data_IF_172127955514
#
_entry.id   IF_172127955514
#
_cell.length_a   1.000
_cell.length_b   1.000
_cell.length_c   1.000
_cell.angle_alpha   90.00
_cell.angle_beta   90.00
_cell.angle_gamma   90.00
#
_symmetry.space_group_name_H-M   'P 1'
#
loop_
_entity.id
_entity.type
_entity.pdbx_description
1 polymer ?
#
# COMPACT_ATOMS: atom_id res chain seq x y z
N UNK A 1 3.23 -2.44 -3.49
CA UNK A 1 4.42 -1.22 -2.82
C UNK A 1 5.14 -1.98 -1.61
N UNK A 2 6.16 -1.77 -1.72
CA UNK A 2 6.69 -2.14 -0.61
C UNK A 2 7.03 -1.54 0.78
N UNK A 3 6.86 -1.70 1.87
CA UNK A 3 7.60 -0.56 3.02
C UNK A 3 9.11 -0.92 3.79
N UNK A 4 9.54 0.27 4.19
CA UNK A 4 10.95 -0.35 5.12
C UNK A 4 11.19 -1.32 5.87
N UNK A 5 9.71 -1.79 5.97
CA UNK A 5 9.99 -3.49 6.80
C UNK A 5 10.27 -4.65 6.44
N UNK A 6 9.86 -4.40 5.20
CA UNK A 6 9.06 -5.56 3.63
C UNK A 6 10.43 -6.04 3.65
N UNK A 7 10.89 -7.01 3.32
CA UNK A 7 12.20 -8.23 2.72
C UNK A 7 11.68 -8.38 1.40
N UNK A 8 12.57 -8.05 1.04
CA UNK A 8 12.58 -8.01 -0.62
C UNK A 8 12.42 -9.52 -1.54
N UNK A 9 12.59 -10.81 -0.79
CA UNK A 9 12.30 -12.15 -1.50
C UNK A 9 10.67 -12.63 -1.05
N UNK A 10 10.18 -12.04 0.05
CA UNK A 10 8.73 -11.34 0.11
C UNK A 10 8.00 -11.04 -0.51
N UNK A 11 8.55 -9.57 -1.06
CA UNK A 11 8.08 -8.84 -2.07
C UNK A 11 7.81 -9.83 -3.49
N UNK A 12 9.09 -10.15 -3.58
CA UNK A 12 9.75 -10.87 -4.86
C UNK A 12 8.66 -11.89 -5.67
N UNK A 13 8.64 -13.28 -3.87
CA UNK A 13 7.58 -13.61 -4.33
C UNK A 13 5.97 -13.61 -4.23
N UNK A 14 5.45 -12.52 -3.72
CA UNK A 14 3.98 -12.19 -4.24
C UNK A 14 3.91 -11.76 -5.34
N UNK A 15 5.03 -11.01 -6.29
CA UNK A 15 5.21 -9.86 -7.71
C UNK A 15 4.76 -11.62 -8.29
N UNK A 16 5.48 -12.15 -8.26
CA UNK A 16 5.48 -13.64 -9.30
C UNK A 16 4.62 -14.39 -8.83
N UNK A 17 3.62 -14.76 -7.94
CA UNK A 17 2.37 -15.47 -7.68
C UNK A 17 1.48 -14.48 -8.57
N UNK A 18 1.42 -13.25 -8.09
CA UNK A 18 0.41 -11.83 -8.52
C UNK A 18 0.52 -12.19 -10.50
N UNK A 19 1.78 -12.65 -11.19
CA UNK A 19 2.38 -12.99 -12.50
C UNK A 19 1.50 -14.25 -12.70
N UNK A 20 1.71 -15.30 -11.82
CA UNK A 20 1.16 -16.37 -12.18
C UNK A 20 -0.39 -16.84 -12.19
N UNK A 21 -0.85 -15.70 -11.80
CA UNK A 21 -2.46 -15.72 -11.51
C UNK A 21 -3.00 -14.55 -12.79
N UNK A 22 -1.97 -14.03 -13.70
CA UNK A 22 -2.72 -13.73 -14.38
C UNK A 22 -2.37 -11.86 -14.61
N UNK A 23 -2.18 -11.05 -13.54
CA UNK A 23 -2.00 -10.01 -13.22
C UNK A 23 -0.75 -9.31 -14.00
N UNK A 24 -1.12 -8.01 -14.74
CA UNK A 24 0.08 -7.32 -14.92
C UNK A 24 0.27 -6.38 -13.71
N UNK A 25 1.97 -6.78 -13.78
CA UNK A 25 2.55 -5.69 -12.45
C UNK A 25 2.83 -4.74 -12.99
N UNK A 26 2.07 -3.09 -13.07
CA UNK A 26 2.21 -2.03 -13.70
C UNK A 26 3.36 -1.34 -13.29
N UNK A 27 3.59 -1.55 -11.84
CA UNK A 27 5.38 -0.92 -11.43
C UNK A 27 5.51 -1.87 -10.26
N UNK A 28 5.90 -1.30 -9.15
CA UNK A 28 6.67 -1.33 -8.13
C UNK A 28 7.59 -0.57 -7.24
N UNK A 29 7.18 0.19 -6.31
CA UNK A 29 7.66 1.47 -5.38
C UNK A 29 7.86 0.82 -4.00
N UNK A 30 8.67 1.52 -3.50
CA UNK A 30 9.41 1.45 -1.71
C UNK A 30 8.65 2.54 -1.12
N UNK A 31 7.85 2.59 0.08
CA UNK A 31 7.79 3.72 0.63
C UNK A 31 9.20 4.12 1.80
N UNK A 32 9.55 4.92 1.80
CA UNK A 32 10.74 4.77 2.92
C UNK A 32 10.23 5.41 3.95
N UNK A 33 11.56 5.20 5.03
CA UNK A 33 11.34 5.66 6.57
C UNK A 33 10.47 7.25 6.46
N UNK A 34 11.19 7.94 5.97
CA UNK A 34 11.00 9.53 6.04
C UNK A 34 9.65 9.62 5.36
N UNK A 35 8.51 9.04 4.57
CA UNK A 35 7.89 9.13 3.72
C UNK A 35 6.60 9.25 5.31
N UNK A 36 7.04 7.70 5.84
CA UNK A 36 6.70 7.35 7.00
C UNK A 36 6.40 7.79 8.73
N UNK A 37 7.22 8.69 8.74
CA UNK A 37 7.74 9.46 9.96
C UNK A 37 7.20 10.42 10.49
N UNK A 38 6.33 10.70 11.55
CA UNK A 38 5.36 11.57 11.99
C UNK A 38 6.46 12.78 12.31
N UNK A 39 7.80 12.62 12.41
CA UNK A 39 8.63 13.91 12.41
C UNK A 39 8.63 14.62 11.09
N UNK A 40 8.82 13.95 10.17
CA UNK A 40 8.86 14.32 8.95
C UNK A 40 7.78 15.09 8.47
N UNK A 41 6.67 14.91 9.17
CA UNK A 41 5.06 15.33 8.40
C UNK A 41 5.07 16.67 7.45
N UNK A 42 5.53 17.53 8.29
CA UNK A 42 6.03 19.36 7.36
C UNK A 42 6.58 18.48 6.38
N UNK A 43 7.36 18.11 6.34
CA UNK A 43 8.51 17.77 4.69
C UNK A 43 7.74 17.26 3.84
N UNK A 44 7.08 16.18 4.14
CA UNK A 44 6.50 14.87 3.63
C UNK A 44 5.28 15.86 2.74
N UNK A 45 4.41 16.75 3.30
CA UNK A 45 3.48 17.44 3.04
C UNK A 45 3.87 18.97 2.49
N UNK A 46 4.58 19.19 2.37
CA UNK A 46 5.26 20.42 1.83
C UNK A 46 6.01 19.58 -0.10
N UNK A 47 6.27 18.46 0.15
CA UNK A 47 6.23 17.79 -1.76
C UNK A 47 4.85 17.23 -1.85
N UNK A 48 3.87 17.19 -1.16
CA UNK A 48 2.55 16.73 -1.77
C UNK A 48 1.85 18.36 -2.46
N UNK A 49 2.21 19.12 -1.28
CA UNK A 49 1.76 20.34 -2.19
C UNK A 49 2.27 21.10 -3.51
N UNK A 50 3.64 20.65 -3.23
CA UNK A 50 4.47 21.54 -5.08
C UNK A 50 4.23 20.53 -5.82
N UNK A 51 4.01 19.52 -5.65
CA UNK A 51 3.77 18.52 -6.72
C UNK A 51 2.53 18.27 -7.49
N UNK A 52 1.41 18.36 -6.15
CA UNK A 52 0.20 18.79 -6.55
C UNK A 52 -0.53 19.62 -6.03
N UNK A 53 -0.48 20.82 -6.69
CA UNK A 53 -1.09 22.13 -5.55
C UNK A 53 -2.82 22.08 -5.80
N UNK A 54 -3.53 21.37 -6.48
CA UNK A 54 -4.87 20.46 -5.88
C UNK A 54 -4.82 19.99 -4.60
N UNK A 55 -4.29 19.11 -4.19
CA UNK A 55 -4.10 18.50 -3.24
C UNK A 55 -4.28 19.37 -1.69
N UNK A 56 -4.31 20.94 -1.60
CA UNK A 56 -4.26 22.06 -0.44
C UNK A 56 -6.08 21.74 -0.09
N UNK A 57 -6.00 21.22 1.28
CA UNK A 57 -7.24 20.92 1.99
C UNK A 57 -7.72 19.71 2.09
N UNK A 58 -7.47 19.11 1.32
CA UNK A 58 -7.51 17.65 1.23
C UNK A 58 -7.28 16.97 2.42
N UNK A 59 -8.35 16.98 3.61
CA UNK A 59 -8.47 15.74 5.00
C UNK A 59 -6.87 16.68 5.75
N UNK A 60 -6.78 15.63 6.20
CA UNK A 60 -5.10 15.54 7.28
C UNK A 60 -4.01 15.25 6.54
N UNK A 61 -2.48 15.43 6.89
CA UNK A 61 -1.73 15.45 5.89
C UNK A 61 -1.06 14.32 5.25
N UNK A 62 -1.71 13.04 5.99
CA UNK A 62 -1.52 12.08 5.74
C UNK A 62 -2.42 11.41 4.27
N UNK A 63 -3.88 11.78 4.57
CA UNK A 63 -4.33 11.62 3.59
C UNK A 63 -4.63 12.45 2.27
N UNK A 64 -3.83 13.92 2.27
CA UNK A 64 -3.86 14.34 1.22
C UNK A 64 -2.13 13.84 0.47
N UNK A 65 -1.14 12.83 0.96
CA UNK A 65 -0.11 12.69 0.84
C UNK A 65 -0.62 11.15 -0.23
N UNK A 66 -1.47 10.51 0.95
CA UNK A 66 -1.89 9.19 0.07
C UNK A 66 -2.75 9.90 -1.22
N UNK A 67 -3.62 10.44 -1.14
CA UNK A 67 -4.68 10.90 -2.75
C UNK A 67 -3.67 11.68 -3.38
N UNK A 68 -2.52 12.51 -3.10
CA UNK A 68 -1.36 12.68 -3.61
C UNK A 68 -0.31 11.62 -4.54
N UNK A 69 -0.17 10.25 -3.99
CA UNK A 69 0.17 9.13 -3.99
C UNK A 69 -0.85 8.40 -4.83
N UNK A 70 -2.05 8.11 -5.35
CA UNK A 70 -3.18 7.58 -5.63
C UNK A 70 -3.33 8.26 -7.02
N UNK A 71 -3.13 9.66 -7.21
CA UNK A 71 -2.88 10.58 -8.39
C UNK A 71 -2.23 9.93 -9.30
N UNK A 72 -0.56 9.60 -8.52
CA UNK A 72 0.26 9.46 -9.20
C UNK A 72 0.06 8.01 -10.18
N UNK A 73 0.03 6.90 -9.05
CA UNK A 73 0.16 5.19 -9.34
C UNK A 73 -1.34 4.55 -9.22
N UNK A 74 -2.41 5.13 -9.40
CA UNK A 74 -3.65 4.75 -9.27
C UNK A 74 -4.93 5.13 -10.19
N UNK A 75 -5.71 4.43 -10.83
CA UNK A 75 -6.51 4.70 -11.59
C UNK A 75 -7.53 3.54 -11.86
N UNK A 76 -8.79 3.51 -11.86
CA UNK A 76 -10.13 2.76 -11.86
C UNK A 76 -9.99 1.91 -13.06
N UNK A 77 -9.46 2.67 -14.17
CA UNK A 77 -9.27 2.37 -15.77
C UNK A 77 -7.84 1.81 -16.31
N UNK A 78 -7.18 2.48 -15.52
CA UNK A 78 -5.94 1.92 -15.75
C UNK A 78 -5.35 2.85 -17.01
N UNK A 79 -5.01 4.17 -16.56
CA UNK A 79 -4.35 5.03 -17.50
C UNK A 79 -2.61 5.16 -17.71
N UNK A 80 -2.75 5.92 -18.76
CA UNK A 80 -0.90 5.99 -19.02
C UNK A 80 -1.06 7.35 -17.78
N UNK A 81 0.47 7.86 -17.58
CA UNK A 81 0.74 8.36 -16.63
C UNK A 81 0.57 9.38 -17.21
N UNK A 82 -0.07 10.44 -16.69
CA UNK A 82 -0.17 11.66 -17.10
C UNK A 82 1.06 12.64 -16.74
N UNK A 83 0.80 14.22 -17.15
CA UNK A 83 2.13 14.93 -17.13
C UNK A 83 2.44 15.32 -15.14
N UNK A 84 0.93 15.79 -14.65
CA UNK A 84 0.34 15.70 -13.26
C UNK A 84 0.90 14.27 -12.19
N UNK A 85 1.10 13.01 -12.81
CA UNK A 85 1.59 11.85 -12.57
C UNK A 85 3.09 11.55 -12.29
N UNK A 86 3.73 12.47 -13.33
CA UNK A 86 4.63 12.42 -13.31
C UNK A 86 5.66 13.30 -12.70
N UNK A 87 4.81 14.35 -13.11
CA UNK A 87 5.37 15.83 -11.58
C UNK A 87 5.62 15.01 -10.28
N UNK A 88 4.72 14.31 -10.10
CA UNK A 88 4.23 14.05 -8.67
C UNK A 88 5.50 12.93 -8.48
N UNK A 89 5.74 12.12 -9.07
CA UNK A 89 6.44 10.92 -9.09
C UNK A 89 8.17 11.05 -8.99
N UNK A 90 8.54 12.26 -9.53
CA UNK A 90 9.90 12.76 -9.65
C UNK A 90 9.99 13.31 -8.48
N UNK A 91 8.82 14.25 -8.03
CA UNK A 91 9.19 15.12 -6.54
C UNK A 91 9.06 14.07 -5.43
N UNK A 92 8.39 13.03 -5.32
CA UNK A 92 8.63 11.85 -4.18
C UNK A 92 9.93 11.03 -4.55
N UNK A 93 10.58 10.85 -5.63
CA UNK A 93 12.27 10.36 -5.75
C UNK A 93 12.85 11.18 -5.24
N UNK A 94 12.72 12.86 -5.86
CA UNK A 94 13.81 13.59 -5.14
C UNK A 94 14.12 14.16 -4.10
N UNK A 95 12.39 14.20 -2.74
CA UNK A 95 12.61 14.02 -1.73
C UNK A 95 13.02 12.72 -1.10
N UNK A 96 13.28 11.23 -1.63
CA UNK A 96 13.22 10.46 -1.10
C UNK A 96 12.21 10.13 -0.07
N UNK A 97 10.82 10.19 -0.85
CA UNK A 97 9.97 9.73 -0.18
C UNK A 97 9.73 8.21 -0.52
N UNK A 98 9.87 8.19 -1.80
CA UNK A 98 9.32 7.01 -2.48
C UNK A 98 11.19 6.09 -3.21
N UNK A 99 11.00 5.37 -3.27
CA UNK A 99 12.37 4.25 -4.44
C UNK A 99 11.55 3.61 -5.21
N UNK A 100 12.12 3.89 -7.00
CA UNK A 100 11.27 3.37 -7.88
C UNK A 100 11.87 1.90 -7.87
N UNK A 101 11.60 0.41 -7.60
CA UNK A 101 11.89 -0.49 -8.04
C UNK A 101 11.87 -1.12 -8.98
N UNK A 102 10.68 -1.16 -9.31
CA UNK A 102 10.51 -1.13 -11.19
C UNK A 102 9.50 0.23 -11.56
N UNK A 103 9.58 0.63 -12.94
CA UNK A 103 9.45 2.30 -12.74
C UNK A 103 7.85 1.57 -13.60
N UNK A 104 6.63 2.37 -13.13
CA UNK A 104 5.62 2.29 -13.82
C UNK A 104 5.07 2.63 -14.57
N UNK A 105 5.12 1.83 -15.48
CA UNK A 105 4.27 2.00 -17.17
C UNK A 105 3.21 2.54 -17.03
N UNK A 106 2.06 2.41 -16.37
CA UNK A 106 0.96 2.91 -16.42
C UNK A 106 0.48 2.60 -14.89
N UNK A 107 -0.65 3.47 -15.22
CA UNK A 107 -1.24 3.14 -13.45
C UNK A 107 -2.01 2.02 -12.67
N UNK A 108 -1.72 1.75 -11.93
CA UNK A 108 -2.59 0.50 -11.54
C UNK A 108 -4.05 0.40 -11.00
N UNK A 109 -4.55 -0.58 -11.10
CA UNK A 109 -5.93 -0.71 -10.61
C UNK A 109 -5.99 -0.83 -9.44
N UNK A 110 -5.10 -2.09 -8.90
CA UNK A 110 -5.14 -2.63 -7.47
C UNK A 110 -3.61 -2.87 -7.04
N UNK A 111 -3.91 -2.39 -5.31
CA UNK A 111 -2.73 -1.99 -4.61
C UNK A 111 -2.34 -3.08 -4.07
N UNK A 112 -0.92 -3.44 -3.73
CA UNK A 112 -0.73 -4.66 -2.81
C UNK A 112 0.46 -3.60 -2.03
N UNK A 113 -0.02 -3.41 -0.67
CA UNK A 113 1.05 -2.80 0.36
C UNK A 113 1.38 -3.93 1.62
N UNK A 114 3.29 -4.47 0.78
CA UNK A 114 3.53 -5.24 1.81
C UNK A 114 4.19 -4.66 2.80
N UNK A 115 4.14 -5.02 4.02
CA UNK A 115 4.54 -4.77 5.31
C UNK A 115 5.47 -6.38 5.84
N UNK A 116 6.64 -5.43 6.60
CA UNK A 116 7.67 -6.34 7.13
C UNK A 116 7.26 -6.67 8.78
N UNK A 117 8.29 -7.38 8.96
CA UNK A 117 7.85 -7.64 10.83
C UNK A 117 8.39 -6.27 11.52
N UNK A 118 7.33 -6.09 12.18
CA UNK A 118 7.01 -4.70 13.09
C UNK A 118 8.80 -4.39 14.00
N UNK A 119 9.57 -3.35 13.69
CA UNK A 119 10.34 -2.79 14.53
C UNK A 119 10.08 -1.50 15.68
N UNK A 120 10.80 -1.37 16.61
CA UNK A 120 10.39 -0.91 18.00
C UNK A 120 10.48 0.72 17.34
N UNK A 121 10.93 0.96 16.44
CA UNK A 121 10.93 2.76 15.80
C UNK A 121 9.98 2.91 15.17
N UNK A 122 9.35 1.85 14.68
CA UNK A 122 8.36 1.39 13.45
C UNK A 122 6.89 2.37 13.84
N UNK A 123 7.16 2.52 15.30
CA UNK A 123 5.35 2.62 16.42
C UNK A 123 5.00 4.30 15.69
N UNK A 124 3.56 3.88 15.20
CA UNK A 124 2.66 4.83 14.53
C UNK A 124 2.88 4.79 13.08
N UNK A 125 3.77 3.97 12.03
CA UNK A 125 3.46 3.53 11.20
C UNK A 125 2.36 3.20 10.36
N UNK A 126 2.07 2.14 11.40
CA UNK A 126 0.60 1.45 10.83
C UNK A 126 -0.54 2.22 10.37
N UNK A 127 -0.70 3.19 11.25
CA UNK A 127 -1.50 4.13 11.32
C UNK A 127 -1.50 5.40 10.21
N UNK A 128 -0.16 5.60 10.18
CA UNK A 128 -0.20 6.08 8.44
C UNK A 128 -0.82 5.91 7.07
N UNK A 129 0.18 4.34 7.41
CA UNK A 129 -0.01 3.24 6.25
C UNK A 129 -1.66 3.32 6.05
N UNK A 130 -2.13 3.41 7.22
CA UNK A 130 -3.72 2.81 6.75
C UNK A 130 -4.54 4.17 6.13
N UNK A 131 -4.22 5.01 6.46
CA UNK A 131 -4.34 6.59 5.84
C UNK A 131 -4.35 6.77 4.14
N UNK A 132 -3.19 6.10 3.90
CA UNK A 132 -2.35 6.23 2.48
C UNK A 132 -3.34 4.53 1.81
N UNK A 133 -3.43 3.26 2.54
CA UNK A 133 -4.31 2.90 2.12
C UNK A 133 -5.71 2.75 1.43
N UNK A 134 -5.81 3.53 2.22
CA UNK A 134 -7.45 4.37 1.83
C UNK A 134 -7.76 4.96 0.82
N UNK A 135 -6.73 6.25 0.92
CA UNK A 135 -6.99 7.02 -0.61
C UNK A 135 -6.23 6.18 -1.85
N UNK A 136 -5.61 5.26 -1.52
CA UNK A 136 -5.25 4.50 -2.78
C UNK A 136 -6.31 3.63 -3.36
N UNK A 137 -6.91 2.81 -2.52
CA UNK A 137 -8.25 2.44 -2.48
C UNK A 137 -9.48 3.10 -3.21
N UNK A 138 -9.78 4.22 -2.61
CA UNK A 138 -10.10 5.77 -3.11
C UNK A 138 -10.29 5.73 -4.38
N UNK A 139 -8.85 5.60 -4.80
CA UNK A 139 -8.53 5.87 -6.02
C UNK A 139 -8.97 4.97 -7.11
N UNK A 140 -8.42 3.51 -6.34
CA UNK A 140 -8.63 2.35 -7.40
C UNK A 140 -9.79 1.28 -7.32
N UNK A 141 -9.41 0.12 -7.57
CA UNK A 141 -10.59 -0.50 -7.70
C UNK A 141 -10.29 -1.45 -6.39
N UNK A 142 -9.50 -1.20 -5.27
CA UNK A 142 -8.78 -2.40 -4.44
C UNK A 142 -7.68 -2.18 -3.70
N UNK A 143 -7.42 -2.30 -2.59
CA UNK A 143 -5.83 -2.52 -1.52
C UNK A 143 -5.95 -3.83 -0.96
N UNK A 144 -4.74 -4.46 -1.30
CA UNK A 144 -4.72 -5.30 0.06
C UNK A 144 -3.17 -4.99 0.43
N UNK A 145 -3.31 -4.84 2.17
CA UNK A 145 -2.45 -4.67 3.07
C UNK A 145 -1.96 -6.19 3.37
N UNK A 146 -0.28 -6.34 2.89
CA UNK A 146 -0.12 -7.63 3.57
C UNK A 146 0.82 -7.80 4.46
N UNK A 147 1.29 -8.69 5.51
CA UNK A 147 2.50 -8.75 5.85
C UNK A 147 2.47 -10.74 6.63
N UNK A 148 3.41 -10.46 7.41
CA UNK A 148 3.76 -11.68 8.24
C UNK A 148 3.14 -11.53 9.17
N UNK A 149 3.39 -12.86 9.84
CA UNK A 149 2.42 -13.13 10.96
C UNK A 149 2.17 -12.19 12.51
N UNK A 150 3.86 -12.24 12.58
CA UNK A 150 4.16 -10.64 13.27
C UNK A 150 3.48 -9.50 13.22
N UNK A 151 3.23 -8.95 11.76
CA UNK A 151 2.79 -7.80 11.60
C UNK A 151 0.98 -7.89 11.55
N UNK A 152 0.53 -8.99 11.77
CA UNK A 152 -0.95 -8.96 12.32
C UNK A 152 -0.92 -9.31 13.59
N UNK A 153 -0.23 -9.69 14.66
CA UNK A 153 -0.15 -9.31 16.11
C UNK A 153 0.49 -7.78 16.57
N UNK A 154 1.29 -7.26 15.74
CA UNK A 154 1.41 -6.04 16.15
C UNK A 154 1.74 -5.22 14.71
N UNK A 155 1.59 -3.81 14.96
CA UNK A 155 2.23 -3.16 13.56
C UNK A 155 1.29 -2.98 12.24
N UNK A 156 1.86 -3.10 10.96
CA UNK A 156 1.25 -2.30 10.27
C UNK A 156 -0.30 -2.95 9.87
N UNK A 157 -0.14 -4.60 9.56
CA UNK A 157 -1.27 -4.67 9.63
C UNK A 157 -2.54 -4.71 10.72
N UNK A 158 -2.01 -5.48 11.91
CA UNK A 158 -2.75 -5.20 13.11
C UNK A 158 -3.84 -3.49 13.07
N UNK A 159 -2.70 -2.71 12.97
CA UNK A 159 -2.96 -0.80 12.70
C UNK A 159 -4.16 -0.74 12.04
N UNK A 160 -4.05 -1.82 10.68
CA UNK A 160 -4.70 -1.12 9.50
C UNK A 160 -6.06 -2.28 10.08
N UNK A 161 -6.01 -2.81 10.70
CA UNK A 161 -7.28 -3.51 10.75
C UNK A 161 -8.01 -3.27 12.14
N UNK A 162 -7.32 -2.15 13.09
CA UNK A 162 -7.89 -1.32 14.01
C UNK A 162 -8.43 0.00 14.09
N UNK A 163 -8.23 0.06 12.27
CA UNK A 163 -8.39 1.84 12.03
C UNK A 163 -9.46 1.94 11.05
N UNK A 164 -10.49 2.72 10.67
CA UNK A 164 -11.60 2.98 10.02
C UNK A 164 -11.21 2.27 8.27
N UNK A 165 -9.56 2.41 8.36
CA UNK A 165 -9.86 1.35 6.68
C UNK A 165 -9.96 -0.18 6.28
N UNK A 166 -10.05 -0.71 7.88
CA UNK A 166 -10.55 -1.84 8.13
C UNK A 166 -11.54 -2.29 6.92
N UNK A 167 -12.69 -1.71 6.75
CA UNK A 167 -13.87 -2.10 6.39
C UNK A 167 -13.46 -1.41 4.55
N UNK A 168 -12.67 -0.71 4.06
CA UNK A 168 -12.23 -0.34 2.81
C UNK A 168 -10.73 -1.64 2.12
N UNK A 169 -9.98 -1.63 2.91
CA UNK A 169 -9.06 -2.83 2.59
C UNK A 169 -8.89 -3.77 2.71
N UNK A 170 -8.52 -4.95 2.01
CA UNK A 170 -8.11 -6.46 2.53
C UNK A 170 -6.99 -6.43 3.31
N UNK A 171 -6.92 -7.64 3.44
CA UNK A 171 -5.92 -7.04 5.04
C UNK A 171 -5.09 -9.29 4.93
N UNK A 172 -3.95 -9.01 4.78
CA UNK A 172 -3.26 -10.60 5.28
C UNK A 172 -2.13 -10.97 5.89
N UNK A 173 -2.13 -11.39 7.19
CA UNK A 173 -0.77 -11.37 7.79
C UNK A 173 -0.16 -12.99 8.09
N UNK A 174 -0.14 -13.64 6.65
CA UNK A 174 0.90 -14.57 6.46
C UNK A 174 1.87 -15.10 5.78
N UNK A 175 1.93 -13.94 5.27
CA UNK A 175 2.85 -14.05 3.86
C UNK A 175 4.14 -14.58 4.00
N UNK A 176 4.70 -14.94 5.11
CA UNK A 176 6.10 -15.20 5.72
C UNK A 176 5.58 -16.98 5.15
N UNK A 177 4.71 -17.17 5.49
CA UNK A 177 4.06 -18.80 5.01
C UNK A 177 3.94 -19.24 3.07
N UNK A 178 4.34 -19.76 2.74
CA UNK A 178 4.09 -19.88 0.66
C UNK A 178 2.73 -19.70 0.75
N UNK A 179 1.90 -20.57 1.21
CA UNK A 179 0.29 -20.54 1.40
C UNK A 179 -0.10 -18.77 1.62
N UNK A 180 0.21 -17.72 2.73
CA UNK A 180 -0.26 -16.60 2.66
C UNK A 180 -0.28 -15.98 1.79
N UNK A 181 1.25 -15.95 1.14
CA UNK A 181 1.02 -15.30 -0.58
C UNK A 181 0.21 -15.42 -1.58
N UNK A 182 -0.10 -16.36 -1.72
CA UNK A 182 -1.48 -17.81 -2.48
C UNK A 182 -2.55 -16.20 -2.00
N UNK A 183 -2.64 -16.71 -0.65
CA UNK A 183 -4.06 -15.85 0.06
C UNK A 183 -3.92 -14.16 -0.65
N UNK A 184 -2.62 -13.66 -0.21
CA UNK A 184 -2.50 -12.70 -0.55
C UNK A 184 -2.76 -11.84 -2.29
N UNK A 185 -2.90 -13.41 -3.26
CA UNK A 185 -3.71 -13.00 -4.74
C UNK A 185 -4.79 -13.36 -4.15
N UNK A 186 -5.29 -14.48 -3.73
CA UNK A 186 -6.86 -14.48 -3.83
C UNK A 186 -7.77 -13.14 -2.98
N UNK A 187 -6.96 -12.61 -2.16
CA UNK A 187 -7.50 -11.19 -1.58
C UNK A 187 -7.93 -10.41 -2.45
N UNK A 188 -6.31 -10.22 -3.32
CA UNK A 188 -6.19 -9.15 -4.34
C UNK A 188 -7.36 -9.07 -5.36
N UNK A 189 -7.43 -10.92 -5.79
CA UNK A 189 -9.24 -10.98 -6.57
C UNK A 189 -10.38 -10.64 -5.93
N UNK A 190 -10.51 -10.72 -4.75
CA UNK A 190 -11.58 -10.53 -4.17
C UNK A 190 -12.17 -8.99 -3.59
N UNK A 191 -11.31 -8.06 -3.52
CA UNK A 191 -10.81 -6.55 -4.00
C UNK A 191 -11.31 -5.93 -5.03
N UNK A 192 -11.06 -6.90 -6.43
CA UNK A 192 -11.25 -6.55 -7.79
C UNK A 192 -12.88 -6.48 -7.59
N UNK A 193 -13.20 -7.35 -7.00
CA UNK A 193 -14.64 -8.09 -6.84
C UNK A 193 -15.33 -6.56 -5.98
N UNK A 194 -14.98 -5.65 -5.30
CA UNK A 194 -15.63 -5.41 -3.97
C UNK A 194 -15.77 -6.12 -3.58
N UNK A 195 -15.10 -7.55 -2.86
CA UNK A 195 -15.15 -8.18 -1.63
C UNK A 195 -14.05 -7.96 -1.20
N UNK A 196 -14.17 -7.06 -0.34
CA UNK A 196 -12.90 -6.92 1.04
C UNK A 196 -13.08 -8.17 2.42
N UNK A 197 -11.65 -8.20 2.87
CA UNK A 197 -11.73 -9.05 4.02
C UNK A 197 -10.39 -8.93 4.87
N UNK A 198 -10.40 -9.91 5.77
CA UNK A 198 -9.25 -9.82 6.77
C UNK A 198 -8.71 -11.49 6.94
N UNK A 199 -7.49 -11.96 6.44
CA UNK A 199 -7.42 -13.17 6.19
C UNK A 199 -5.93 -13.87 7.05
N UNK A 200 -5.79 -14.93 7.09
CA UNK A 200 -4.39 -15.65 7.47
C UNK A 200 -4.39 -15.99 8.79
N UNK A 201 -4.14 -15.52 9.92
CA UNK A 201 -3.78 -16.19 10.98
C UNK A 201 -5.53 -16.29 11.96
N UNK A 202 -5.79 -17.19 13.11
CA UNK A 202 -6.80 -16.94 13.65
C UNK A 202 -7.48 -16.02 14.45
N UNK A 203 -6.46 -14.81 14.60
CA UNK A 203 -7.07 -13.28 14.59
C UNK A 203 -7.55 -12.67 13.47
N UNK A 204 -7.51 -13.20 12.00
CA UNK A 204 -8.29 -13.08 11.06
C UNK A 204 -9.58 -12.90 11.47
N UNK A 205 -10.62 -11.87 10.70
CA UNK A 205 -12.19 -12.25 11.08
C UNK A 205 -12.70 -13.26 10.22
N UNK A 206 -12.14 -13.16 8.94
CA UNK A 206 -12.67 -13.59 7.78
C UNK A 206 -12.19 -15.22 7.76
N UNK A 207 -11.23 -15.56 8.57
CA UNK A 207 -10.64 -16.85 8.13
C UNK A 207 -9.18 -17.09 7.50
N UNK A 208 -8.58 -18.53 7.10
CA UNK A 208 -7.46 -18.23 6.74
C UNK A 208 -7.11 -18.00 5.45
N UNK A 209 -7.98 -18.15 4.42
CA UNK A 209 -8.23 -18.24 3.29
C UNK A 209 -9.06 -17.60 2.81
N UNK A 210 -9.50 -16.50 1.66
CA UNK A 210 -10.53 -16.01 1.06
C UNK A 210 -11.17 -17.46 0.31
N UNK A 211 -13.01 -17.64 0.52
CA UNK A 211 -13.47 -18.51 -0.17
C UNK A 211 -14.29 -18.07 -1.56
#
# INVERSE_FOLDING_TARGET
ISLPSSRESEVNSITEYLRLAGAEVTGQIRLTSTLLSPAKKQFVEGIAIQSNPDAAGAGGTYEMVGSTLAKAYVDPTSQTVGQVGTTIRSAFLEGKLVENVKEPTRKAQLVVIVSGVPRADEDGQGGIVSLIASELDSAGKGVVVAGPIASGERGVVSDVRASDAASRVSTVDVTDLATGRVTTVLALLRESQGKGGSWGTTRSADGPVPH
#
